data_IF_137037446732
#
_entry.id   IF_137037446732
#
_cell.length_a   1.000
_cell.length_b   1.000
_cell.length_c   1.000
_cell.angle_alpha   90.00
_cell.angle_beta   90.00
_cell.angle_gamma   90.00
#
_symmetry.space_group_name_H-M   'P 1'
#
loop_
_entity.id
_entity.type
_entity.pdbx_description
1 polymer ?
#
# COMPACT_ATOMS: atom_id res chain seq x y z
N UNK A 1 -16.95 5.24 -9.27
CA UNK A 1 -17.26 4.24 -8.23
C UNK A 1 -18.19 4.39 -7.39
N UNK A 2 -19.33 4.22 -7.20
CA UNK A 2 -20.40 4.45 -6.70
C UNK A 2 -21.34 3.17 -6.06
N UNK A 3 -21.14 1.90 -6.76
CA UNK A 3 -21.76 0.92 -5.88
C UNK A 3 -20.60 -0.31 -4.43
N UNK A 4 -19.18 0.72 -4.48
CA UNK A 4 -18.48 0.78 -3.59
C UNK A 4 -17.90 -0.75 -3.32
N UNK A 5 -17.69 -1.56 -2.41
CA UNK A 5 -16.53 -2.70 -2.28
C UNK A 5 -15.69 -3.19 -3.39
N UNK A 6 -14.91 -2.27 -3.92
CA UNK A 6 -13.80 -2.25 -4.54
C UNK A 6 -12.33 -2.17 -3.62
N UNK A 7 -11.47 -2.89 -4.48
CA UNK A 7 -10.08 -3.07 -3.83
C UNK A 7 -9.47 -2.44 -4.88
N UNK A 8 -8.56 -1.41 -4.93
CA UNK A 8 -7.95 -0.67 -6.04
C UNK A 8 -6.20 -1.22 -5.56
N UNK A 9 -5.54 -1.44 -6.31
CA UNK A 9 -3.86 -1.69 -6.51
C UNK A 9 -3.08 -0.95 -7.17
N UNK A 10 -2.26 0.40 -6.61
CA UNK A 10 -1.95 1.23 -7.60
C UNK A 10 -0.67 1.60 -6.65
N UNK A 11 1.15 1.97 -7.65
CA UNK A 11 2.40 2.57 -7.12
C UNK A 11 2.09 4.23 -6.94
N UNK A 12 0.75 4.76 -6.88
CA UNK A 12 0.17 6.05 -6.49
C UNK A 12 -0.60 6.22 -6.67
N UNK A 13 -1.01 7.33 -5.71
CA UNK A 13 -2.68 7.72 -5.04
C UNK A 13 -3.13 9.06 -5.66
N UNK A 14 -1.72 9.88 -5.98
CA UNK A 14 -2.70 11.36 -5.96
C UNK A 14 -3.69 11.93 -7.20
N UNK A 15 -3.40 10.63 -8.25
CA UNK A 15 -4.45 11.29 -9.37
C UNK A 15 -6.22 10.09 -8.72
N UNK A 16 -6.33 10.14 -7.66
CA UNK A 16 -7.52 9.27 -7.25
C UNK A 16 -8.11 10.17 -7.03
N UNK A 17 -9.49 10.32 -7.11
CA UNK A 17 -10.48 11.75 -5.87
C UNK A 17 -10.43 11.01 -4.51
N UNK A 18 -10.48 11.78 -3.23
CA UNK A 18 -10.15 11.28 -1.95
C UNK A 18 -11.59 10.11 -1.72
N UNK A 19 -12.49 10.96 -2.25
CA UNK A 19 -14.46 10.48 -1.91
C UNK A 19 -14.25 8.71 -2.35
N UNK A 20 -13.19 8.24 -2.71
CA UNK A 20 -13.20 6.93 -3.24
C UNK A 20 -12.59 5.98 -2.13
N UNK A 21 -11.90 6.11 -1.26
CA UNK A 21 -11.35 5.24 -0.51
C UNK A 21 -12.12 5.64 0.82
N UNK A 22 -12.68 4.41 1.68
CA UNK A 22 -12.35 4.19 3.05
C UNK A 22 -11.42 3.70 3.91
N UNK A 23 -10.86 3.41 3.61
CA UNK A 23 -9.16 3.08 3.93
C UNK A 23 -8.15 3.11 3.04
N UNK A 24 -6.46 3.22 2.91
CA UNK A 24 -5.70 3.14 2.40
C UNK A 24 -4.32 2.68 3.11
N UNK A 25 -3.81 1.69 2.42
CA UNK A 25 -2.57 1.00 2.93
C UNK A 25 -1.48 0.72 2.21
N UNK A 26 -0.36 1.54 2.54
CA UNK A 26 1.10 1.51 2.21
C UNK A 26 1.45 0.30 2.48
N UNK A 27 1.62 -0.36 1.56
CA UNK A 27 3.32 -1.42 1.82
C UNK A 27 4.16 -1.11 1.76
N UNK A 28 5.12 -1.69 2.59
CA UNK A 28 6.46 -1.29 3.14
C UNK A 28 7.49 -2.40 3.29
N UNK A 29 8.54 -2.51 2.45
CA UNK A 29 9.49 -3.49 2.52
C UNK A 29 10.89 -3.42 2.80
N UNK A 30 11.45 -3.95 3.41
CA UNK A 30 13.16 -3.19 3.60
C UNK A 30 13.75 -3.49 2.64
N UNK A 31 14.44 -2.40 2.11
CA UNK A 31 15.64 -2.21 1.01
C UNK A 31 16.03 -3.05 0.57
N UNK A 32 16.69 -4.08 1.18
CA UNK A 32 17.32 -5.20 1.07
C UNK A 32 16.55 -6.33 0.33
N UNK A 33 15.27 -6.61 0.77
CA UNK A 33 14.47 -7.70 0.27
C UNK A 33 13.43 -6.88 -0.91
N UNK A 34 13.47 -5.61 -0.85
CA UNK A 34 12.77 -5.32 -2.51
C UNK A 34 13.90 -5.48 -3.33
N UNK A 35 14.60 -4.84 -3.15
CA UNK A 35 16.24 -4.79 -4.27
C UNK A 35 15.94 -6.20 -4.56
N UNK A 36 16.07 -7.40 -3.74
CA UNK A 36 15.83 -9.13 -4.28
C UNK A 36 15.01 -9.08 -5.22
N UNK A 37 13.72 -8.50 -4.81
CA UNK A 37 12.29 -9.04 -5.43
C UNK A 37 12.12 -8.20 -6.66
N UNK A 38 12.82 -6.65 -6.83
CA UNK A 38 13.04 -6.38 -8.01
C UNK A 38 13.77 -6.97 -9.25
N UNK A 39 15.44 -7.10 -8.53
CA UNK A 39 16.25 -7.61 -9.42
C UNK A 39 15.96 -9.45 -9.79
N UNK A 40 14.82 -9.95 -9.03
CA UNK A 40 14.68 -10.98 -9.47
C UNK A 40 12.88 -10.92 -10.59
N UNK A 41 12.38 -9.90 -10.47
CA UNK A 41 11.58 -9.50 -11.76
C UNK A 41 12.66 -8.58 -13.07
N UNK A 42 14.01 -8.65 -12.94
CA UNK A 42 14.40 -8.84 -14.25
C UNK A 42 14.31 -7.51 -14.12
N UNK A 43 14.54 -6.28 -13.39
CA UNK A 43 15.16 -5.01 -13.19
C UNK A 43 15.90 -4.66 -13.11
N UNK A 44 16.72 -3.98 -14.01
CA UNK A 44 18.28 -3.30 -14.13
C UNK A 44 18.47 -2.20 -13.88
N UNK A 45 19.69 -1.70 -13.94
CA UNK A 45 20.54 -0.63 -13.97
C UNK A 45 19.66 0.59 -13.31
N UNK A 46 19.31 1.65 -13.93
CA UNK A 46 19.03 2.97 -13.54
C UNK A 46 17.31 2.64 -12.97
N UNK A 47 16.50 1.92 -13.90
CA UNK A 47 14.98 1.41 -12.74
C UNK A 47 15.28 0.64 -11.75
N UNK A 48 16.11 -0.23 -11.76
CA UNK A 48 16.37 -0.90 -9.73
C UNK A 48 16.43 0.05 -8.97
N UNK A 49 17.48 1.30 -9.43
CA UNK A 49 17.81 2.13 -8.33
C UNK A 49 16.64 3.24 -8.20
N UNK A 50 16.14 3.28 -9.14
CA UNK A 50 14.72 4.32 -8.92
C UNK A 50 13.75 4.21 -7.89
N UNK A 51 13.54 2.59 -7.96
CA UNK A 51 12.08 1.98 -7.31
C UNK A 51 13.00 1.95 -5.88
N UNK A 52 14.20 1.55 -6.00
CA UNK A 52 14.67 1.47 -4.45
C UNK A 52 14.72 2.64 -3.51
N UNK A 53 14.97 3.78 -4.34
CA UNK A 53 14.87 4.69 -3.75
C UNK A 53 14.08 5.49 -3.13
N UNK A 54 13.10 5.36 -4.45
CA UNK A 54 11.73 5.71 -3.92
C UNK A 54 11.40 5.40 -2.41
N UNK A 55 11.32 3.94 -2.25
CA UNK A 55 11.09 3.37 -1.01
C UNK A 55 11.68 3.87 0.32
N UNK A 56 13.29 4.15 -0.47
CA UNK A 56 14.33 4.77 1.15
C UNK A 56 13.55 6.02 1.26
N UNK A 57 13.33 6.98 0.29
CA UNK A 57 12.44 8.15 0.39
C UNK A 57 11.14 7.85 0.90
N UNK A 58 10.31 6.56 0.94
CA UNK A 58 9.00 6.74 1.23
C UNK A 58 7.65 7.42 0.65
N UNK A 59 8.33 8.29 -0.41
CA UNK A 59 7.92 8.60 -1.44
C UNK A 59 6.10 8.50 -1.82
N UNK A 60 6.10 7.50 -1.88
CA UNK A 60 4.67 6.76 -1.82
C UNK A 60 3.64 6.89 -0.38
N UNK A 61 4.34 6.70 0.27
CA UNK A 61 4.24 7.00 2.14
C UNK A 61 3.51 8.87 2.61
N UNK A 62 4.50 9.76 1.94
CA UNK A 62 4.07 10.50 1.65
C UNK A 62 3.21 11.53 0.71
N UNK A 63 3.06 10.89 -0.42
CA UNK A 63 2.30 10.92 -1.06
C UNK A 63 0.50 10.60 -0.60
N UNK A 64 0.61 9.33 -0.03
CA UNK A 64 -0.62 9.01 0.65
C UNK A 64 -0.98 10.31 1.74
N UNK A 65 0.04 10.61 2.67
CA UNK A 65 -0.48 11.46 3.98
C UNK A 65 -0.63 12.81 3.20
N UNK A 66 -0.53 13.04 2.02
CA UNK A 66 -0.42 14.64 1.50
C UNK A 66 -1.42 14.51 1.21
N UNK A 67 -1.96 13.30 0.22
CA UNK A 67 -3.45 13.33 -0.09
C UNK A 67 -4.57 12.73 0.61
N UNK A 68 -4.97 11.70 1.50
CA UNK A 68 -5.75 11.51 2.45
C UNK A 68 -5.67 12.10 4.02
N UNK A 69 -6.74 11.79 4.85
CA UNK A 69 -6.60 11.76 6.18
C UNK A 69 -5.57 10.94 6.69
N UNK A 70 -4.74 11.50 7.60
CA UNK A 70 -4.03 10.75 8.43
C UNK A 70 -4.59 9.30 9.07
N UNK A 71 -6.11 9.77 9.47
CA UNK A 71 -6.51 8.17 10.19
C UNK A 71 -6.88 7.07 9.32
N UNK A 72 -6.95 7.29 7.95
CA UNK A 72 -7.56 6.03 7.42
C UNK A 72 -6.12 5.82 6.54
N UNK A 73 -4.94 6.45 6.50
CA UNK A 73 -3.65 6.24 6.00
C UNK A 73 -2.84 5.13 7.04
N UNK A 74 -2.67 4.24 6.75
CA UNK A 74 -2.37 2.55 7.66
C UNK A 74 -0.52 2.42 6.69
N UNK A 75 0.43 1.74 7.48
CA UNK A 75 1.39 1.35 6.83
C UNK A 75 1.36 -0.52 7.33
N UNK A 76 1.91 -1.19 6.22
CA UNK A 76 1.61 -2.51 6.87
C UNK A 76 3.12 -2.87 6.21
N UNK A 77 3.68 -4.03 7.15
CA UNK A 77 5.10 -4.53 6.46
C UNK A 77 5.13 -5.52 5.60
N UNK A 78 5.49 -5.52 4.50
CA UNK A 78 5.16 -7.04 4.05
C UNK A 78 6.67 -7.61 2.97
N UNK A 79 7.24 -7.78 4.08
CA UNK A 79 8.31 -8.43 4.21
C UNK A 79 8.49 -10.15 3.68
N UNK A 80 7.88 -11.16 4.90
CA UNK A 80 7.18 -12.50 4.77
C UNK A 80 6.38 -12.67 4.65
N UNK A 81 5.96 -14.22 4.14
CA UNK A 81 4.88 -14.79 4.01
C UNK A 81 3.80 -14.47 5.56
N UNK A 82 4.38 -14.44 6.38
CA UNK A 82 3.87 -13.96 7.41
C UNK A 82 3.47 -13.00 7.77
N UNK A 83 3.98 -11.46 7.31
CA UNK A 83 3.48 -10.77 7.41
C UNK A 83 2.23 -10.54 6.32
N UNK A 84 2.60 -11.40 5.15
CA UNK A 84 1.36 -11.32 4.08
C UNK A 84 0.36 -11.71 4.93
N UNK A 85 -0.07 -12.92 6.01
CA UNK A 85 -1.15 -13.30 6.49
C UNK A 85 -1.64 -13.06 7.21
N UNK A 86 -0.59 -11.78 7.98
CA UNK A 86 -1.03 -11.25 9.18
C UNK A 86 -2.07 -9.60 8.96
N UNK A 87 -1.45 -9.04 7.32
CA UNK A 87 -2.22 -8.32 6.72
C UNK A 87 -3.47 -8.35 6.27
N UNK A 88 -3.77 -9.84 5.78
CA UNK A 88 -4.68 -10.38 5.10
C UNK A 88 -5.73 -10.56 6.17
N UNK A 89 -5.55 -11.00 7.63
CA UNK A 89 -6.46 -11.33 9.07
C UNK A 89 -6.58 -9.68 8.91
N UNK A 90 -5.66 -8.81 9.53
CA UNK A 90 -6.05 -7.27 9.51
C UNK A 90 -7.24 -6.65 8.46
N UNK A 91 -7.09 -6.82 7.08
CA UNK A 91 -7.43 -5.71 6.32
C UNK A 91 -9.05 -6.73 6.03
N UNK A 92 -9.28 -8.33 6.60
CA UNK A 92 -10.74 -8.76 6.25
C UNK A 92 -11.20 -8.45 7.60
N UNK A 93 -10.67 -8.36 8.71
CA UNK A 93 -11.10 -8.16 10.55
C UNK A 93 -11.55 -6.64 10.28
N UNK A 94 -11.02 -5.70 9.50
CA UNK A 94 -11.09 -4.34 9.27
C UNK A 94 -12.63 -4.33 8.30
N UNK A 95 -12.18 -4.95 7.32
CA UNK A 95 -13.64 -5.25 6.20
C UNK A 95 -15.01 -5.77 6.95
N UNK A 96 -14.99 -6.50 7.82
CA UNK A 96 -15.70 -7.20 8.55
C UNK A 96 -16.42 -5.89 9.44
N UNK A 97 -15.23 -5.48 10.37
CA UNK A 97 -16.20 -3.99 11.13
C UNK A 97 -16.80 -3.39 10.46
N UNK A 98 -16.34 -2.54 8.83
CA UNK A 98 -16.84 -1.54 8.33
C UNK A 98 -17.88 -1.88 7.98
N UNK A 99 -18.28 -2.98 7.83
CA UNK A 99 -19.56 -3.81 6.81
C UNK A 99 -20.65 -3.22 8.28
N UNK A 100 -20.18 -3.95 9.67
CA UNK A 100 -20.77 -4.00 10.92
C UNK A 100 -21.66 -2.42 11.08
N UNK A 101 -21.06 -1.61 10.84
CA UNK A 101 -20.87 0.03 11.51
C UNK A 101 -21.37 0.52 10.14
N UNK A 102 -21.83 0.17 8.87
CA UNK A 102 -22.04 0.86 7.84
C UNK A 102 -23.55 0.24 7.21
N UNK A 103 -23.99 -0.96 7.35
CA UNK A 103 -25.48 -1.77 7.80
C UNK A 103 -26.43 -1.10 8.34
#
# INVERSE_FOLDING_TARGET
MEEGGVIVDYHGCDLFPQRWFNIVFVLRTDNTQLYTRLESRGYTGKKLQDNVQCEIFQTIYEEAMEAYSEEIVHQLLSNTPEDLEHNLAQIVQWTQQWMKDHN
#
